data_IF_212957354127
#
_entry.id   IF_212957354127
#
_cell.length_a   1.000
_cell.length_b   1.000
_cell.length_c   1.000
_cell.angle_alpha   90.00
_cell.angle_beta   90.00
_cell.angle_gamma   90.00
#
_symmetry.space_group_name_H-M   'P 1'
#
loop_
_entity.id
_entity.type
_entity.pdbx_description
1 polymer ?
#
# COMPACT_ATOMS: atom_id res chain seq x y z
N UNK A 1 1.70 9.21 -0.45
CA UNK A 1 2.04 8.14 -0.45
C UNK A 1 3.05 7.47 -0.05
N UNK A 2 4.19 7.17 -0.83
CA UNK A 2 5.48 6.56 -0.58
C UNK A 2 5.62 6.19 1.25
N UNK A 3 5.89 6.98 1.91
CA UNK A 3 6.40 7.35 3.27
C UNK A 3 5.42 6.47 4.32
N UNK A 4 4.21 6.85 4.48
CA UNK A 4 3.45 5.98 5.02
C UNK A 4 3.38 4.64 3.96
N UNK A 5 3.43 4.42 2.93
CA UNK A 5 2.96 2.61 2.40
C UNK A 5 4.40 2.27 2.74
N UNK A 6 5.48 2.78 2.60
CA UNK A 6 6.57 1.94 3.47
C UNK A 6 6.86 1.18 4.93
N UNK A 7 6.31 2.20 6.05
CA UNK A 7 5.75 2.01 7.17
C UNK A 7 5.19 0.56 7.54
N UNK A 8 3.76 0.71 6.51
CA UNK A 8 2.79 -0.07 6.93
C UNK A 8 3.02 -1.35 6.22
N UNK A 9 3.69 -1.67 5.39
CA UNK A 9 4.33 -2.59 4.72
C UNK A 9 5.53 -3.21 5.72
N UNK A 10 6.20 -2.40 6.54
CA UNK A 10 7.43 -2.84 7.69
C UNK A 10 6.44 -3.63 8.60
N UNK A 11 5.04 -2.81 9.03
CA UNK A 11 4.20 -3.56 9.96
C UNK A 11 3.88 -4.75 9.66
N UNK A 12 2.94 -4.98 8.68
CA UNK A 12 2.59 -6.25 7.71
C UNK A 12 4.07 -7.17 7.76
N UNK A 13 5.12 -6.95 7.83
CA UNK A 13 6.39 -8.03 8.01
C UNK A 13 6.34 -8.22 9.39
N UNK A 14 6.32 -7.12 10.65
CA UNK A 14 6.40 -7.43 11.66
C UNK A 14 5.48 -8.29 12.05
N UNK A 15 4.32 -8.61 11.54
CA UNK A 15 2.85 -8.86 12.40
C UNK A 15 3.39 -10.69 11.27
N UNK A 16 3.59 -10.82 10.19
CA UNK A 16 4.39 -12.26 9.69
C UNK A 16 5.04 -12.80 10.33
N UNK A 17 6.29 -11.81 11.19
CA UNK A 17 7.12 -12.52 12.24
C UNK A 17 6.55 -13.32 13.32
N UNK A 18 5.45 -12.71 14.29
CA UNK A 18 5.00 -12.81 15.08
C UNK A 18 4.11 -14.23 14.68
N UNK A 19 3.45 -14.14 13.95
CA UNK A 19 2.85 -15.06 13.34
C UNK A 19 3.53 -16.49 13.10
N UNK A 20 4.48 -16.10 12.14
CA UNK A 20 5.10 -17.77 12.37
C UNK A 20 6.61 -18.02 13.82
N UNK A 21 6.88 -16.76 14.40
CA UNK A 21 7.54 -17.65 15.59
C UNK A 21 6.35 -17.42 17.00
N UNK A 22 5.56 -17.00 17.29
CA UNK A 22 4.18 -16.75 18.54
C UNK A 22 3.17 -17.85 17.81
N UNK A 23 3.29 -18.17 16.61
CA UNK A 23 1.76 -18.50 16.69
C UNK A 23 0.77 -17.98 16.43
N UNK A 24 1.33 -16.34 16.43
CA UNK A 24 -0.06 -15.91 17.22
C UNK A 24 -0.75 -14.97 15.94
N UNK A 25 -2.10 -15.77 15.54
CA UNK A 25 -3.15 -15.58 14.50
C UNK A 25 -4.19 -14.69 15.28
N UNK A 26 -3.97 -13.99 16.41
CA UNK A 26 -5.39 -13.44 16.58
C UNK A 26 -5.75 -12.23 15.85
N UNK A 27 -7.04 -11.83 15.97
CA UNK A 27 -7.42 -11.14 14.90
C UNK A 27 -6.93 -9.40 14.86
N UNK A 28 -5.96 -9.49 16.43
CA UNK A 28 -5.09 -8.09 15.99
C UNK A 28 -4.02 -8.09 15.59
N UNK A 29 -3.70 -9.46 15.24
CA UNK A 29 -2.17 -10.00 14.84
C UNK A 29 -1.86 -10.13 13.26
N UNK A 30 -2.94 -11.08 12.71
CA UNK A 30 -2.92 -12.00 11.72
C UNK A 30 -4.55 -11.53 10.73
N UNK A 31 -5.48 -11.02 11.64
CA UNK A 31 -6.79 -10.60 10.55
C UNK A 31 -6.23 -9.47 10.20
N UNK A 32 -7.66 -8.67 10.49
CA UNK A 32 -7.66 -7.38 9.69
C UNK A 32 -6.56 -6.08 9.81
N UNK A 33 -5.64 -5.60 11.09
CA UNK A 33 -4.89 -5.20 10.74
C UNK A 33 -3.70 -5.54 9.92
N UNK A 34 -3.28 -6.87 9.68
CA UNK A 34 -2.41 -7.16 8.89
C UNK A 34 -2.91 -6.89 7.30
N UNK A 35 -4.00 -7.41 7.04
CA UNK A 35 -4.85 -6.95 5.74
C UNK A 35 -4.78 -5.46 5.58
N UNK A 36 -4.76 -4.45 6.40
CA UNK A 36 -4.55 -3.66 6.28
C UNK A 36 -3.40 -2.65 6.01
N UNK A 37 -2.33 -3.38 6.62
CA UNK A 37 -1.34 -3.00 6.45
C UNK A 37 -0.38 -3.11 4.92
N UNK A 38 -1.39 -3.93 3.87
CA UNK A 38 -1.11 -4.44 2.60
C UNK A 38 -2.18 -3.74 1.41
N UNK A 39 -3.41 -4.02 1.97
CA UNK A 39 -4.29 -3.07 0.97
C UNK A 39 -4.20 -1.55 1.01
N UNK A 40 -3.87 -0.84 2.34
CA UNK A 40 -3.44 0.75 2.10
C UNK A 40 -2.48 0.54 1.13
N UNK A 41 -1.29 0.32 1.15
CA UNK A 41 0.09 1.05 0.40
C UNK A 41 -0.68 0.15 -1.06
N UNK A 42 -0.91 -0.92 -1.28
CA UNK A 42 -1.64 -0.79 -2.34
C UNK A 42 -2.84 -0.05 -3.22
N UNK A 43 -3.28 0.50 -2.86
CA UNK A 43 -4.27 1.36 -3.51
C UNK A 43 -3.73 2.31 -3.35
N UNK A 44 -2.89 2.66 -2.40
CA UNK A 44 -2.15 4.23 -2.60
C UNK A 44 -1.35 4.25 -3.47
N UNK A 45 -0.87 2.94 -4.41
CA UNK A 45 0.32 3.00 -5.53
C UNK A 45 -0.91 2.91 -6.54
N UNK A 46 -1.73 2.28 -6.98
CA UNK A 46 -2.49 2.39 -7.60
C UNK A 46 -2.93 3.69 -7.93
N UNK A 47 -3.66 4.30 -7.01
CA UNK A 47 -4.21 6.15 -6.96
C UNK A 47 -3.29 6.80 -8.00
N UNK A 48 -1.87 6.70 -7.00
CA UNK A 48 -0.49 6.64 -7.68
C UNK A 48 -0.44 7.12 -9.08
N UNK A 49 -0.31 5.98 -9.59
CA UNK A 49 0.35 5.25 -11.17
C UNK A 49 -0.88 6.20 -11.84
N UNK A 50 -2.88 5.63 -11.25
CA UNK A 50 -3.36 6.65 -12.11
C UNK A 50 -3.01 8.06 -12.44
N UNK A 51 -2.98 9.05 -11.51
CA UNK A 51 -2.85 9.90 -11.33
C UNK A 51 -1.40 10.57 -12.29
N UNK A 52 -0.68 9.46 -12.62
CA UNK A 52 0.77 9.63 -13.17
C UNK A 52 0.47 9.71 -14.73
N UNK A 53 -0.28 8.75 -14.99
CA UNK A 53 -1.52 8.34 -16.45
C UNK A 53 -2.01 9.70 -17.01
N UNK A 54 -3.14 10.04 -16.18
CA UNK A 54 -4.05 11.09 -16.37
C UNK A 54 -2.82 12.47 -16.78
N UNK A 55 -2.42 12.82 -15.71
CA UNK A 55 -1.12 13.53 -15.86
C UNK A 55 -0.49 13.63 -16.93
N UNK A 56 -0.14 12.52 -17.52
CA UNK A 56 0.69 12.11 -18.96
C UNK A 56 -0.33 12.81 -19.93
N UNK A 57 -1.36 11.96 -19.74
CA UNK A 57 -2.85 12.38 -21.19
C UNK A 57 -3.21 13.94 -21.37
N UNK A 58 -2.86 14.27 -19.83
CA UNK A 58 -3.57 16.30 -19.94
C UNK A 58 -2.57 16.64 -20.50
N UNK A 59 -1.16 16.60 -20.17
CA UNK A 59 0.02 17.24 -21.56
C UNK A 59 -0.03 17.20 -22.44
N UNK A 60 0.06 15.64 -22.91
CA UNK A 60 -0.14 15.60 -24.43
C UNK A 60 -0.92 16.10 -25.15
N UNK A 61 -2.48 16.58 -24.51
CA UNK A 61 -3.43 17.37 -24.98
C UNK A 61 -3.36 18.76 -24.91
N UNK A 62 -2.59 19.63 -24.13
CA UNK A 62 -2.33 20.61 -24.18
C UNK A 62 -1.10 20.75 -24.85
N UNK A 63 -0.37 19.94 -25.25
CA UNK A 63 1.04 20.37 -26.47
C UNK A 63 0.51 20.23 -27.78
N UNK A 64 -0.71 19.53 -28.10
CA UNK A 64 -1.11 19.62 -29.43
C UNK A 64 -2.12 20.99 -29.82
N UNK A 65 -2.55 22.07 -28.97
CA UNK A 65 -3.00 23.07 -28.74
C UNK A 65 -1.73 24.42 -29.46
#
# INVERSE_FOLDING_TARGET
>A
VVGPSMFLLGAAGGHIYQMITAHNFAPGNAGVIFYTDLLIPLIGFVLLGLQWRYQKAAKASANDQ
#
